data_IF_873593477801
#
_entry.id   IF_873593477801
#
_cell.length_a   1.000
_cell.length_b   1.000
_cell.length_c   1.000
_cell.angle_alpha   90.00
_cell.angle_beta   90.00
_cell.angle_gamma   90.00
#
_symmetry.space_group_name_H-M   'P 1'
#
loop_
_entity.id
_entity.type
_entity.pdbx_description
1 polymer ?
#
# COMPACT_ATOMS: atom_id res chain seq x y z
N UNK A 1 -3.18 24.55 -13.38
CA UNK A 1 -3.84 23.97 -14.84
C UNK A 1 -3.00 22.87 -15.24
N UNK A 2 -3.73 21.67 -15.71
CA UNK A 2 -3.18 20.95 -16.58
C UNK A 2 -3.93 21.12 -18.00
N UNK A 3 -3.60 20.63 -19.13
CA UNK A 3 -4.24 20.64 -20.15
C UNK A 3 -4.96 19.29 -20.64
N UNK A 4 -5.66 19.33 -21.35
CA UNK A 4 -6.45 18.07 -22.03
C UNK A 4 -5.48 18.32 -23.24
N UNK A 5 -5.67 16.90 -23.42
CA UNK A 5 -5.22 16.17 -24.56
C UNK A 5 -5.99 15.31 -25.43
N UNK A 6 -7.31 15.17 -26.37
CA UNK A 6 -8.12 14.33 -27.24
C UNK A 6 -7.34 14.12 -27.64
N UNK A 7 -5.90 12.63 -27.67
CA UNK A 7 -5.85 12.11 -29.32
C UNK A 7 -6.39 10.55 -28.97
N UNK A 8 -7.61 10.17 -30.11
CA UNK A 8 -7.66 9.06 -30.83
C UNK A 8 -6.76 8.83 -31.32
N UNK A 9 -6.60 7.27 -30.62
CA UNK A 9 -5.99 6.10 -31.60
C UNK A 9 -6.45 5.28 -31.16
N UNK A 10 -7.29 4.19 -32.06
CA UNK A 10 -8.00 3.36 -32.03
C UNK A 10 -6.64 1.90 -32.54
N UNK A 11 -6.77 0.69 -31.12
CA UNK A 11 -5.73 -0.31 -31.54
C UNK A 11 -7.07 -1.37 -31.09
N UNK A 12 -7.28 -2.34 -32.51
CA UNK A 12 -8.05 -3.07 -31.95
C UNK A 12 -7.20 -4.72 -31.81
N UNK A 13 -7.04 -5.17 -30.76
CA UNK A 13 -6.39 -6.76 -30.59
C UNK A 13 -7.14 -7.79 -29.47
N UNK A 14 -8.24 -8.28 -30.24
CA UNK A 14 -8.75 -9.34 -29.32
C UNK A 14 -8.13 -10.50 -28.08
N UNK A 15 -8.15 -9.60 -26.44
CA UNK A 15 -7.72 -10.32 -25.44
C UNK A 15 -9.01 -10.06 -24.34
N UNK A 16 -9.31 -10.85 -23.76
CA UNK A 16 -10.29 -10.09 -22.88
C UNK A 16 -9.32 -9.89 -21.31
N UNK A 17 -9.52 -8.72 -21.69
CA UNK A 17 -8.42 -7.53 -20.91
C UNK A 17 -9.28 -8.03 -19.49
N UNK A 18 -8.70 -8.41 -18.22
CA UNK A 18 -9.44 -8.36 -17.01
C UNK A 18 -9.35 -7.33 -16.51
N UNK A 19 -10.29 -6.34 -16.18
CA UNK A 19 -10.22 -5.42 -15.80
C UNK A 19 -9.53 -5.31 -13.96
N UNK A 20 -9.17 -5.29 -13.53
CA UNK A 20 -7.99 -5.52 -12.63
C UNK A 20 -7.51 -4.00 -12.09
N UNK A 21 -8.75 -3.24 -10.85
CA UNK A 21 -8.94 -2.28 -10.41
C UNK A 21 -8.41 -2.39 -9.34
N UNK A 22 -7.55 -1.34 -8.78
CA UNK A 22 -6.60 -1.62 -7.39
C UNK A 22 -7.26 -0.13 -6.58
N UNK A 23 -8.07 0.22 -5.28
CA UNK A 23 -7.93 1.23 -4.34
C UNK A 23 -7.77 0.53 -3.43
N UNK A 24 -6.88 1.89 -2.67
CA UNK A 24 -5.75 1.91 -1.41
C UNK A 24 -6.65 2.49 -0.62
N UNK A 25 -7.03 2.35 0.76
CA UNK A 25 -8.09 2.80 1.63
C UNK A 25 -7.03 4.45 2.03
N UNK A 26 -5.91 4.58 1.83
CA UNK A 26 -4.68 5.78 1.92
C UNK A 26 -3.90 5.75 1.49
N UNK A 27 -3.46 6.88 0.88
CA UNK A 27 -1.94 7.04 0.22
C UNK A 27 -1.11 7.58 0.97
N UNK A 28 -1.23 7.63 2.55
CA UNK A 28 -0.17 7.72 3.35
C UNK A 28 -0.64 6.80 4.62
N UNK A 29 0.37 6.20 5.45
CA UNK A 29 0.34 4.79 6.44
C UNK A 29 1.41 5.40 7.40
N UNK A 30 1.02 4.71 8.44
CA UNK A 30 1.77 5.26 10.09
C UNK A 30 1.23 4.01 10.57
N UNK A 31 2.78 4.10 11.19
CA UNK A 31 3.36 3.20 11.75
C UNK A 31 3.96 3.78 13.39
N UNK A 32 3.88 3.18 14.90
CA UNK A 32 4.58 4.02 15.69
C UNK A 32 6.15 3.08 16.28
N UNK A 33 7.27 3.78 16.42
CA UNK A 33 8.31 3.10 16.65
C UNK A 33 7.92 1.83 17.56
N UNK A 34 7.48 2.19 18.35
CA UNK A 34 7.35 1.13 19.18
C UNK A 34 6.46 0.15 18.46
N UNK A 35 6.14 -0.41 17.59
CA UNK A 35 5.50 -1.31 16.74
C UNK A 35 6.61 -2.61 16.56
N UNK A 36 5.61 -3.53 16.70
CA UNK A 36 6.26 -5.42 16.77
C UNK A 36 6.32 -5.56 15.50
N UNK A 37 6.86 -6.24 15.22
CA UNK A 37 6.75 -7.78 13.83
C UNK A 37 5.32 -7.63 13.68
N UNK A 38 4.54 -7.30 12.23
CA UNK A 38 3.27 -7.99 12.11
C UNK A 38 2.19 -6.39 12.52
N UNK A 39 2.43 -5.75 12.90
CA UNK A 39 1.73 -4.55 13.43
C UNK A 39 1.31 -4.21 11.89
N UNK A 40 0.03 -3.38 11.54
CA UNK A 40 -0.78 -3.05 10.47
C UNK A 40 -0.63 -1.55 10.44
N UNK A 41 0.08 -1.38 9.38
CA UNK A 41 -0.27 0.20 9.25
C UNK A 41 -1.47 0.94 8.99
N UNK A 42 -1.42 2.00 9.58
CA UNK A 42 -2.83 2.60 10.05
C UNK A 42 -2.90 3.78 8.95
N UNK A 43 -4.57 4.00 8.80
CA UNK A 43 -4.60 5.42 7.69
C UNK A 43 -3.89 6.78 8.11
N UNK A 44 -3.82 6.97 9.81
CA UNK A 44 -3.16 7.96 10.52
C UNK A 44 -3.15 8.07 11.68
N UNK A 45 -1.85 8.36 12.71
CA UNK A 45 -1.28 8.49 13.55
C UNK A 45 -2.24 8.36 14.76
N UNK A 46 -3.75 7.88 14.60
CA UNK A 46 -4.59 7.83 15.96
C UNK A 46 -4.37 5.87 16.10
N UNK A 47 -3.97 5.71 17.32
CA UNK A 47 -3.95 4.31 17.51
C UNK A 47 -5.38 3.48 17.22
N UNK A 48 -6.46 4.12 17.64
CA UNK A 48 -7.82 3.71 17.18
C UNK A 48 -8.34 3.74 15.58
N UNK A 49 -7.03 4.12 14.84
CA UNK A 49 -7.26 4.41 13.05
C UNK A 49 -7.66 2.76 12.61
N UNK A 50 -8.23 2.89 11.13
CA UNK A 50 -8.52 1.83 10.56
C UNK A 50 -7.09 1.40 10.09
N UNK A 51 -6.96 0.31 9.72
CA UNK A 51 -5.32 -0.57 8.92
C UNK A 51 -5.97 -0.21 7.69
N UNK A 52 -5.01 0.50 6.88
CA UNK A 52 -4.45 0.74 5.56
C UNK A 52 -4.42 -0.78 5.01
N UNK A 53 -5.27 -0.43 4.04
CA UNK A 53 -5.94 -1.85 3.37
C UNK A 53 -5.62 -1.85 1.88
N UNK A 54 -5.43 -2.31 1.22
CA UNK A 54 -5.16 -2.34 -0.28
C UNK A 54 -6.43 -3.45 -0.91
N UNK A 55 -7.18 -2.81 -1.31
CA UNK A 55 -8.48 -3.60 -1.78
C UNK A 55 -8.32 -3.99 -3.40
N UNK A 56 -8.30 -4.79 -4.00
CA UNK A 56 -8.61 -5.43 -5.45
C UNK A 56 -9.82 -5.77 -5.68
N UNK A 57 -10.08 -5.02 -7.10
CA UNK A 57 -11.51 -5.83 -7.40
C UNK A 57 -11.08 -5.92 -8.99
N UNK A 58 -11.62 -7.16 -9.13
CA UNK A 58 -11.59 -7.76 -10.63
C UNK A 58 -13.09 -8.18 -11.09
N UNK A 59 -13.13 -7.34 -11.96
CA UNK A 59 -14.27 -7.21 -12.74
C UNK A 59 -14.60 -9.01 -13.39
N UNK A 60 -13.72 -10.03 -13.75
CA UNK A 60 -13.92 -10.58 -14.52
C UNK A 60 -14.12 -11.88 -12.87
N UNK A 61 -14.53 -11.81 -11.69
CA UNK A 61 -14.98 -12.12 -10.83
C UNK A 61 -16.39 -12.34 -10.74
N UNK A 62 -17.14 -12.99 -11.30
CA UNK A 62 -18.22 -13.35 -10.66
C UNK A 62 -18.80 -14.28 -10.21
N UNK A 63 -20.31 -14.18 -9.27
CA UNK A 63 -21.12 -15.50 -8.69
C UNK A 63 -20.66 -16.09 -8.64
N UNK A 64 -19.91 -17.31 -8.01
CA UNK A 64 -19.84 -18.60 -8.03
C UNK A 64 -18.50 -19.42 -8.68
N UNK A 65 -17.88 -18.00 -8.94
CA UNK A 65 -16.27 -18.22 -9.11
C UNK A 65 -15.41 -18.59 -7.67
N UNK A 66 -14.22 -19.58 -7.26
CA UNK A 66 -13.50 -19.61 -6.10
C UNK A 66 -13.05 -18.51 -6.25
N UNK A 67 -13.13 -17.70 -4.66
CA UNK A 67 -12.01 -16.34 -4.16
C UNK A 67 -10.55 -16.57 -4.77
N UNK A 68 -10.41 -15.16 -6.13
CA UNK A 68 -8.85 -14.70 -6.26
C UNK A 68 -8.03 -15.26 -5.01
N UNK A 69 -6.85 -15.77 -5.24
CA UNK A 69 -5.50 -14.93 -4.44
C UNK A 69 -4.58 -14.31 -5.20
N UNK A 70 -4.07 -13.27 -4.83
CA UNK A 70 -3.18 -12.22 -5.27
C UNK A 70 -1.96 -12.58 -4.49
N UNK A 71 -1.32 -12.17 -5.33
CA UNK A 71 -0.16 -12.11 -4.88
C UNK A 71 0.51 -10.47 -5.04
N UNK A 72 0.68 -9.69 -4.16
CA UNK A 72 1.44 -8.49 -3.65
C UNK A 72 2.79 -8.33 -3.87
N UNK A 73 3.35 -6.98 -4.65
CA UNK A 73 4.81 -7.30 -5.27
C UNK A 73 5.01 -6.03 -4.41
N UNK A 74 6.03 -5.37 -3.45
CA UNK A 74 6.52 -4.21 -2.72
C UNK A 74 8.00 -4.11 -3.66
N UNK A 75 7.82 -2.95 -3.91
CA UNK A 75 9.17 -2.27 -4.44
C UNK A 75 9.54 -0.63 -4.01
N UNK A 76 10.66 -0.48 -4.02
CA UNK A 76 11.17 0.90 -3.35
C UNK A 76 11.90 0.86 -2.33
N UNK A 77 12.43 2.05 -1.45
CA UNK A 77 13.04 1.74 -0.06
C UNK A 77 12.32 0.98 0.99
N UNK A 78 10.63 1.22 1.11
CA UNK A 78 10.20 0.72 2.07
C UNK A 78 10.15 -1.30 1.72
N UNK A 79 10.42 -1.57 0.75
CA UNK A 79 10.02 -2.99 0.63
C UNK A 79 10.65 -3.87 1.08
N UNK A 80 11.52 -3.70 1.85
CA UNK A 80 12.40 -4.48 2.71
C UNK A 80 11.97 -4.37 4.13
N UNK A 81 11.84 -3.29 4.65
CA UNK A 81 10.47 -3.15 5.92
C UNK A 81 9.63 -3.43 5.96
N UNK A 82 8.15 -3.75 5.05
CA UNK A 82 6.50 -3.92 5.28
C UNK A 82 6.30 -5.01 4.44
N UNK A 83 5.21 -5.80 4.23
CA UNK A 83 4.64 -6.39 3.90
C UNK A 83 3.56 -6.58 3.47
N UNK A 84 2.58 -7.07 2.66
CA UNK A 84 1.25 -6.94 2.73
C UNK A 84 0.81 -8.70 2.74
N UNK A 85 -0.24 -9.12 3.30
CA UNK A 85 -1.18 -9.83 3.67
C UNK A 85 -2.08 -10.45 2.93
N UNK A 86 -2.36 -11.69 2.76
CA UNK A 86 -3.31 -12.01 1.36
C UNK A 86 -5.02 -11.38 1.66
N UNK A 87 -4.95 -10.56 2.88
CA UNK A 87 -5.85 -9.87 3.37
C UNK A 87 -5.59 -8.28 2.38
N UNK A 88 -4.88 -8.39 2.12
CA UNK A 88 -4.23 -7.07 1.42
C UNK A 88 -4.19 -5.73 2.72
N UNK A 89 -3.38 -6.32 4.17
CA UNK A 89 -3.46 -5.32 4.69
C UNK A 89 -2.01 -5.11 4.67
N UNK A 90 -1.06 -3.69 4.66
CA UNK A 90 0.28 -3.56 5.43
C UNK A 90 0.67 -3.82 6.20
N UNK A 91 2.07 -4.07 6.25
CA UNK A 91 2.07 -4.50 8.15
C UNK A 91 3.91 -4.65 8.49
N UNK A 92 4.11 -4.23 9.19
CA UNK A 92 5.53 -3.80 9.34
C UNK A 92 6.25 -6.11 9.74
N UNK A 93 7.21 -5.54 8.40
CA UNK A 93 8.23 -7.09 8.60
C UNK A 93 9.31 -6.61 8.90
N UNK A 94 9.58 -6.13 9.60
CA UNK A 94 10.97 -6.25 10.71
C UNK A 94 10.89 -5.87 12.12
N UNK A 95 11.48 -6.40 12.63
CA UNK A 95 11.64 -6.73 14.46
C UNK A 95 11.33 -5.12 15.09
N UNK A 96 12.13 -3.78 14.37
CA UNK A 96 11.94 -2.33 14.91
C UNK A 96 11.75 -1.64 13.58
N UNK A 97 11.76 -0.41 14.24
CA UNK A 97 12.18 0.98 13.15
C UNK A 97 12.39 1.72 14.05
N UNK A 98 13.66 2.95 13.12
CA UNK A 98 13.47 3.88 13.98
C UNK A 98 14.25 4.93 13.09
N UNK A 99 13.48 5.82 13.65
CA UNK A 99 12.92 7.41 12.74
C UNK A 99 13.29 8.77 13.33
N UNK A 100 14.44 8.25 14.43
CA UNK A 100 15.62 9.45 14.92
C UNK A 100 16.41 9.41 14.10
N UNK A 101 17.21 11.07 13.16
CA UNK A 101 17.72 11.47 12.78
C UNK A 101 19.72 10.91 12.80
N UNK A 102 19.80 10.35 12.13
CA UNK A 102 19.93 10.32 10.55
C UNK A 102 18.69 9.24 10.07
N UNK A 103 17.92 8.45 10.32
CA UNK A 103 17.70 7.54 10.16
C UNK A 103 16.31 8.26 9.30
N UNK A 104 15.29 7.36 8.00
CA UNK A 104 14.58 8.03 7.12
C UNK A 104 13.47 8.05 8.38
N UNK A 105 12.66 8.96 8.66
CA UNK A 105 10.69 9.10 9.07
C UNK A 105 10.09 9.19 8.38
N UNK A 106 10.37 8.68 7.08
CA UNK A 106 9.35 7.92 5.74
C UNK A 106 9.87 7.27 4.47
N UNK A 107 9.05 6.16 4.05
CA UNK A 107 9.67 5.10 3.10
C UNK A 107 8.44 5.07 2.42
N UNK A 108 8.97 5.55 1.01
CA UNK A 108 7.96 5.28 -0.09
C UNK A 108 7.97 3.42 -0.63
N UNK A 109 7.05 2.83 -1.26
CA UNK A 109 6.62 2.03 -1.59
C UNK A 109 6.00 2.41 -3.00
N UNK A 110 5.63 1.25 -3.86
CA UNK A 110 5.43 0.51 -4.80
C UNK A 110 4.79 -0.68 -4.60
N UNK A 111 3.44 -0.69 -4.64
CA UNK A 111 2.51 -2.11 -4.76
C UNK A 111 1.92 -2.47 -5.86
N UNK A 112 2.08 -3.31 -6.67
CA UNK A 112 1.71 -4.12 -7.71
C UNK A 112 0.77 -5.42 -7.13
N UNK A 113 -0.06 -6.00 -7.44
CA UNK A 113 -1.00 -7.23 -7.43
C UNK A 113 -0.94 -7.81 -8.99
N UNK A 114 -0.92 -9.41 -8.85
CA UNK A 114 -0.88 -10.43 -9.44
C UNK A 114 -2.15 -11.58 -9.05
N UNK A 115 -2.65 -11.64 -9.65
CA UNK A 115 -3.78 -13.24 -9.67
C UNK A 115 -3.24 -14.44 -9.73
N UNK A 116 -3.04 -15.35 -8.85
CA UNK A 116 -1.98 -16.33 -9.01
C UNK A 116 -2.99 -17.28 -9.22
N UNK A 117 -4.18 -18.02 -8.91
CA UNK A 117 -4.98 -19.05 -9.79
C UNK A 117 -5.62 -18.90 -11.01
N UNK A 118 -5.79 -18.07 -11.57
CA UNK A 118 -5.95 -17.68 -13.01
C UNK A 118 -5.02 -18.72 -14.42
N UNK A 119 -5.47 -19.38 -15.13
CA UNK A 119 -4.97 -20.43 -16.32
C UNK A 119 -4.08 -19.64 -17.09
N UNK A 120 -4.45 -18.17 -17.30
CA UNK A 120 -3.72 -16.90 -17.44
C UNK A 120 -3.08 -16.06 -16.29
N UNK A 121 -1.65 -15.95 -16.10
CA UNK A 121 -1.36 -14.22 -15.02
C UNK A 121 -2.04 -13.34 -16.02
N UNK A 122 -2.50 -12.18 -14.68
CA UNK A 122 -2.84 -11.01 -15.10
C UNK A 122 -2.43 -10.10 -14.33
N UNK A 123 -2.45 -8.76 -13.86
CA UNK A 123 -1.95 -8.36 -13.11
C UNK A 123 -1.81 -6.79 -13.06
N UNK A 124 -1.63 -5.92 -12.14
CA UNK A 124 -1.72 -3.68 -11.74
C UNK A 124 -0.59 -3.72 -11.25
N UNK A 125 -0.17 -1.93 -11.40
CA UNK A 125 0.84 -1.71 -10.41
C UNK A 125 0.17 -0.23 -10.15
N UNK A 126 0.76 0.47 -9.13
CA UNK A 126 0.72 1.70 -8.22
C UNK A 126 1.61 1.64 -6.92
N UNK A 127 1.62 3.27 -6.85
CA UNK A 127 2.36 4.11 -5.96
C UNK A 127 2.12 4.70 -4.91
N UNK A 128 2.75 4.87 -3.43
CA UNK A 128 2.48 5.18 -2.43
C UNK A 128 3.59 5.42 -1.29
N UNK A 129 3.63 6.72 -0.25
CA UNK A 129 4.62 7.04 0.19
C UNK A 129 4.07 6.60 1.52
N UNK A 130 4.68 6.18 2.53
CA UNK A 130 4.51 5.97 3.80
C UNK A 130 5.00 6.87 4.78
N UNK A 131 4.71 7.25 6.13
CA UNK A 131 5.43 8.42 6.88
C UNK A 131 5.45 7.18 8.38
N UNK A 132 6.06 7.57 9.19
CA UNK A 132 6.39 7.43 10.82
C UNK A 132 5.98 7.87 11.56
N UNK A 133 5.12 7.68 12.17
CA UNK A 133 4.76 9.18 13.62
C UNK A 133 5.83 8.77 14.67
N UNK A 134 6.33 9.74 15.19
CA UNK A 134 7.42 10.18 15.85
C UNK A 134 6.52 11.20 17.11
N UNK A 135 6.47 10.79 18.17
CA UNK A 135 6.03 11.84 19.23
C UNK A 135 7.30 12.62 19.81
N UNK A 136 7.76 13.57 19.40
CA UNK A 136 8.82 14.60 19.98
C UNK A 136 8.58 14.68 21.41
N UNK A 137 9.04 14.20 22.49
CA UNK A 137 9.12 14.74 24.07
C UNK A 137 10.79 15.46 23.99
N UNK A 138 10.40 16.85 23.96
CA UNK A 138 11.24 18.30 24.31
C UNK A 138 10.55 19.24 23.50
N UNK A 139 10.05 20.61 24.75
CA UNK A 139 10.42 20.69 25.69
C UNK A 139 9.27 21.92 26.49
N UNK A 140 8.49 21.14 27.94
CA UNK A 140 7.76 22.17 28.42
C UNK A 140 8.90 23.30 29.58
N UNK A 141 9.52 24.10 28.79
CA UNK A 141 9.87 25.07 29.81
C UNK A 141 8.88 26.40 29.20
N UNK A 142 7.80 26.41 30.20
CA UNK A 142 7.37 27.76 30.30
C UNK A 142 8.37 29.67 30.80
N UNK A 143 8.72 30.14 30.42
CA UNK A 143 9.31 31.10 30.59
C UNK A 143 8.52 31.93 31.99
N UNK A 144 9.65 32.17 32.64
CA UNK A 144 9.40 33.35 33.79
C UNK A 144 9.07 34.67 33.06
#
# INVERSE_FOLDING_TARGET
MCPTVDTSTVSVNLRYISIVSFQISSREGYVPETAVIGTTVRVSPNPQAESLQILVSDEDLRPGMPPATYQYILTGPGATIFAVDQRGYLYLNVPSIDADPPNPSSYRLNVSAIRILSPEPRGSTWSMCLGTSSRSRHNANKEQ
#
